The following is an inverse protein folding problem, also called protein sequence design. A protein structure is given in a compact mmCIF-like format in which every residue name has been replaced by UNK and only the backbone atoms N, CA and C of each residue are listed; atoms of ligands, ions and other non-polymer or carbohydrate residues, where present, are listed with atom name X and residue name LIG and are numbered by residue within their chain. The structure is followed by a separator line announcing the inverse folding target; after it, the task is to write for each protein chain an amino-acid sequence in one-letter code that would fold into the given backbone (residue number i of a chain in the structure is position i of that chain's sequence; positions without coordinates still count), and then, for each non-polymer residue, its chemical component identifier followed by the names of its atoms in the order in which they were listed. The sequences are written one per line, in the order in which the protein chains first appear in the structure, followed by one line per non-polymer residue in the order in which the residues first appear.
data_IF_723608372030
#
_entry.id   IF_723608372030
#
_cell.length_a   1.000
_cell.length_b   1.000
_cell.length_c   1.000
_cell.angle_alpha   90.00
_cell.angle_beta   90.00
_cell.angle_gamma   90.00
#
_symmetry.space_group_name_H-M   'P 1'
#
loop_
_entity.id
_entity.type
_entity.pdbx_description
1 polymer ?
2 polymer ?
3 water ?
#
# COMPACT_ATOMS: atom_id res chain seq x y z
N UNK A 1 -15.70 -6.49 19.45
CA UNK A 1 -15.46 -6.94 18.11
C UNK A 1 -14.65 -8.21 18.31
N UNK A 2 -14.71 -9.23 17.46
CA UNK A 2 -13.95 -10.47 17.62
C UNK A 2 -12.64 -10.17 16.96
N UNK A 3 -11.54 -10.63 17.52
CA UNK A 3 -10.24 -10.42 16.93
C UNK A 3 -9.85 -11.68 16.20
N UNK A 4 -9.29 -11.48 15.00
CA UNK A 4 -8.82 -12.56 14.13
C UNK A 4 -7.31 -12.38 13.99
N UNK A 5 -6.46 -13.34 14.33
CA UNK A 5 -5.02 -13.20 14.23
C UNK A 5 -4.48 -14.16 13.20
N UNK A 6 -3.76 -13.71 12.18
CA UNK A 6 -3.25 -14.61 11.14
C UNK A 6 -1.76 -14.84 11.33
N UNK A 7 -1.29 -16.04 11.03
CA UNK A 7 0.09 -16.41 11.19
C UNK A 7 0.50 -17.19 9.96
N UNK A 8 1.69 -16.96 9.36
CA UNK A 8 2.58 -15.83 9.65
C UNK A 8 1.99 -14.54 9.09
N UNK A 9 2.75 -13.44 9.09
CA UNK A 9 2.29 -12.22 8.45
C UNK A 9 3.00 -12.06 7.15
N UNK A 10 4.06 -12.82 6.93
CA UNK A 10 4.86 -12.78 5.70
C UNK A 10 5.30 -14.24 5.53
N UNK A 11 5.12 -14.86 4.35
CA UNK A 11 5.53 -16.26 4.16
C UNK A 11 6.30 -16.29 2.84
N UNK A 12 7.62 -16.44 2.93
CA UNK A 12 8.46 -16.67 1.77
C UNK A 12 8.28 -18.09 1.35
N UNK A 13 8.16 -18.30 0.07
CA UNK A 13 7.90 -19.60 -0.47
C UNK A 13 8.65 -19.68 -1.80
N UNK A 14 9.26 -20.83 -2.05
CA UNK A 14 9.84 -21.07 -3.36
C UNK A 14 8.63 -21.59 -4.12
N UNK A 15 8.48 -21.30 -5.41
CA UNK A 15 7.34 -21.84 -6.18
C UNK A 15 7.35 -23.36 -6.05
N UNK A 16 6.18 -23.99 -6.17
CA UNK A 16 6.07 -25.42 -6.03
C UNK A 16 5.98 -25.84 -4.58
N UNK A 17 6.34 -25.02 -3.61
CA UNK A 17 6.21 -25.38 -2.22
C UNK A 17 4.79 -25.49 -1.71
N UNK A 18 4.72 -26.14 -0.56
CA UNK A 18 3.52 -26.34 0.22
C UNK A 18 3.54 -25.09 1.11
N UNK A 19 2.40 -24.60 1.57
CA UNK A 19 2.37 -23.41 2.38
C UNK A 19 1.19 -23.48 3.31
N UNK A 20 1.25 -23.03 4.55
CA UNK A 20 0.11 -23.04 5.45
C UNK A 20 0.04 -21.70 6.13
N UNK A 21 -1.18 -21.17 6.19
CA UNK A 21 -1.45 -19.90 6.84
C UNK A 21 -2.49 -20.30 7.86
N UNK A 22 -2.60 -19.59 8.96
CA UNK A 22 -3.55 -19.93 10.00
C UNK A 22 -4.27 -18.66 10.44
N UNK A 23 -5.45 -18.84 11.03
CA UNK A 23 -6.32 -17.76 11.44
C UNK A 23 -6.93 -18.18 12.74
N UNK A 24 -6.84 -17.37 13.77
CA UNK A 24 -7.36 -17.73 15.06
C UNK A 24 -8.32 -16.64 15.48
N UNK A 25 -9.52 -17.01 15.93
CA UNK A 25 -10.45 -16.00 16.38
C UNK A 25 -10.42 -15.91 17.89
N UNK A 26 -10.80 -14.76 18.44
CA UNK A 26 -10.77 -14.60 19.85
C UNK A 26 -11.96 -15.27 20.53
N UNK A 27 -12.78 -15.99 19.76
CA UNK A 27 -13.92 -16.76 20.25
C UNK A 27 -14.55 -17.46 19.07
N UNK A 28 -15.29 -18.51 19.45
CA UNK A 28 -15.87 -19.44 18.51
C UNK A 28 -16.75 -18.76 17.48
N UNK A 29 -16.56 -19.24 16.27
CA UNK A 29 -17.33 -18.77 15.16
C UNK A 29 -18.40 -19.81 14.81
N UNK A 30 -18.65 -20.84 15.64
CA UNK A 30 -19.75 -21.77 15.32
C UNK A 30 -20.99 -20.96 15.65
N UNK A 31 -21.91 -20.89 14.71
CA UNK A 31 -23.11 -20.10 14.91
C UNK A 31 -24.18 -21.00 15.50
N UNK A 32 -25.20 -20.38 16.08
CA UNK A 32 -26.32 -21.09 16.64
C UNK A 32 -27.03 -22.04 15.68
N UNK A 33 -26.92 -21.78 14.39
CA UNK A 33 -27.56 -22.64 13.45
C UNK A 33 -26.61 -23.77 13.05
N UNK A 34 -25.42 -23.90 13.65
CA UNK A 34 -24.48 -24.98 13.37
C UNK A 34 -23.39 -24.66 12.37
N UNK A 35 -23.67 -23.79 11.40
CA UNK A 35 -22.69 -23.30 10.45
C UNK A 35 -21.54 -22.49 11.10
N UNK A 36 -20.31 -22.53 10.55
CA UNK A 36 -19.19 -21.70 10.99
C UNK A 36 -18.83 -20.82 9.81
N UNK A 37 -19.05 -19.52 9.98
CA UNK A 37 -18.84 -18.53 8.93
C UNK A 37 -17.42 -17.98 8.90
N UNK A 38 -16.50 -18.81 8.42
CA UNK A 38 -15.12 -18.41 8.28
C UNK A 38 -14.84 -18.48 6.79
N UNK A 39 -14.42 -17.37 6.21
CA UNK A 39 -14.16 -17.25 4.79
C UNK A 39 -12.68 -16.93 4.55
N UNK A 40 -12.10 -17.15 3.40
CA UNK A 40 -10.71 -16.80 3.13
C UNK A 40 -10.71 -16.13 1.77
N UNK A 41 -10.08 -14.96 1.62
CA UNK A 41 -9.99 -14.25 0.35
C UNK A 41 -8.51 -14.00 0.02
N UNK A 42 -8.26 -13.82 -1.26
CA UNK A 42 -6.93 -13.54 -1.75
C UNK A 42 -6.96 -12.15 -2.38
N UNK A 43 -6.09 -11.22 -2.02
CA UNK A 43 -6.03 -9.92 -2.68
C UNK A 43 -4.73 -9.89 -3.43
N UNK A 44 -4.80 -9.74 -4.74
CA UNK A 44 -3.59 -9.75 -5.54
C UNK A 44 -3.22 -8.32 -5.83
N UNK A 45 -1.92 -7.96 -5.86
CA UNK A 45 -1.39 -6.65 -5.47
C UNK A 45 -2.12 -5.41 -5.98
N UNK A 46 -2.60 -5.42 -7.24
CA UNK A 46 -3.33 -4.25 -7.72
C UNK A 46 -4.85 -4.42 -7.79
N UNK A 47 -5.56 -5.29 -7.02
CA UNK A 47 -7.00 -5.42 -7.19
C UNK A 47 -7.86 -5.84 -6.01
N UNK A 48 -9.17 -5.95 -6.23
CA UNK A 48 -10.18 -6.43 -5.29
C UNK A 48 -9.89 -7.81 -4.72
N UNK A 49 -10.21 -8.15 -3.46
CA UNK A 49 -10.17 -9.56 -3.02
C UNK A 49 -10.99 -10.52 -3.91
N UNK A 50 -10.61 -11.78 -4.02
CA UNK A 50 -11.32 -12.78 -4.81
C UNK A 50 -11.62 -13.86 -3.81
N UNK A 51 -12.80 -14.44 -3.78
CA UNK A 51 -13.17 -15.49 -2.82
C UNK A 51 -12.52 -16.87 -3.09
N UNK A 52 -12.09 -17.53 -2.03
CA UNK A 52 -11.47 -18.83 -2.13
C UNK A 52 -12.20 -19.88 -1.32
N UNK A 53 -12.33 -19.81 -0.01
CA UNK A 53 -12.94 -20.84 0.80
C UNK A 53 -14.17 -20.23 1.49
N UNK A 54 -15.32 -20.94 1.50
CA UNK A 54 -16.48 -20.50 2.23
C UNK A 54 -16.83 -21.50 3.32
N UNK A 55 -17.31 -20.97 4.45
CA UNK A 55 -17.62 -21.72 5.66
C UNK A 55 -16.63 -22.86 5.92
N UNK A 56 -15.46 -22.40 6.39
CA UNK A 56 -14.22 -23.09 6.79
C UNK A 56 -13.53 -23.97 5.78
N UNK A 57 -14.19 -24.67 4.86
CA UNK A 57 -13.50 -25.63 4.01
C UNK A 57 -14.03 -25.81 2.62
N UNK A 58 -15.07 -25.11 2.22
CA UNK A 58 -15.61 -25.41 0.92
C UNK A 58 -15.04 -24.47 -0.12
N UNK A 59 -14.32 -24.94 -1.13
CA UNK A 59 -13.82 -24.01 -2.10
C UNK A 59 -14.90 -23.35 -2.94
N UNK A 60 -14.71 -22.11 -3.40
CA UNK A 60 -15.59 -21.53 -4.37
C UNK A 60 -15.37 -22.21 -5.72
N UNK A 61 -16.09 -21.79 -6.76
CA UNK A 61 -16.13 -22.47 -8.02
C UNK A 61 -14.78 -22.69 -8.70
N UNK A 62 -14.18 -21.70 -9.35
CA UNK A 62 -12.95 -21.94 -10.08
C UNK A 62 -11.72 -21.96 -9.19
N UNK A 63 -11.81 -22.28 -7.90
CA UNK A 63 -10.62 -22.19 -7.08
C UNK A 63 -9.93 -23.50 -7.41
N UNK A 64 -8.64 -23.51 -7.74
CA UNK A 64 -7.89 -24.75 -7.93
C UNK A 64 -7.89 -25.59 -6.69
N UNK A 65 -7.93 -26.90 -6.94
CA UNK A 65 -7.96 -27.94 -5.89
C UNK A 65 -6.76 -27.93 -4.96
N UNK A 66 -5.74 -27.16 -5.32
CA UNK A 66 -4.51 -26.97 -4.57
C UNK A 66 -4.80 -26.33 -3.21
N UNK A 67 -5.86 -25.50 -3.14
CA UNK A 67 -6.22 -24.78 -1.93
C UNK A 67 -7.04 -25.60 -0.96
N UNK A 68 -6.89 -25.58 0.36
CA UNK A 68 -7.60 -26.45 1.25
C UNK A 68 -7.86 -25.71 2.56
N UNK A 69 -9.08 -25.53 3.07
CA UNK A 69 -9.24 -24.88 4.37
C UNK A 69 -9.49 -25.93 5.44
N UNK A 70 -9.10 -25.77 6.68
CA UNK A 70 -9.31 -26.76 7.73
C UNK A 70 -9.46 -25.99 9.04
N UNK A 71 -10.00 -26.55 10.13
CA UNK A 71 -9.98 -25.84 11.42
C UNK A 71 -11.30 -25.92 12.12
N UNK A 72 -11.47 -25.47 13.34
CA UNK A 72 -12.76 -25.53 13.96
C UNK A 72 -12.78 -24.56 15.13
N UNK A 73 -13.97 -23.98 15.40
CA UNK A 73 -14.17 -23.11 16.54
C UNK A 73 -13.40 -21.81 16.50
N UNK A 74 -12.13 -21.86 16.86
CA UNK A 74 -11.31 -20.67 16.89
C UNK A 74 -10.02 -20.82 16.11
N UNK A 75 -9.58 -22.01 15.71
CA UNK A 75 -8.34 -22.10 14.99
C UNK A 75 -8.60 -22.73 13.64
N UNK A 76 -8.18 -22.06 12.60
CA UNK A 76 -8.46 -22.46 11.22
C UNK A 76 -7.15 -22.46 10.42
N UNK A 77 -7.05 -23.03 9.23
CA UNK A 77 -5.80 -23.20 8.55
C UNK A 77 -6.05 -23.18 7.06
N UNK A 78 -5.36 -22.37 6.25
CA UNK A 78 -5.47 -22.47 4.83
C UNK A 78 -4.19 -23.21 4.42
N UNK A 79 -4.18 -24.04 3.37
CA UNK A 79 -2.97 -24.68 2.90
C UNK A 79 -3.00 -24.69 1.39
N UNK A 80 -1.84 -24.51 0.81
CA UNK A 80 -1.68 -24.43 -0.63
C UNK A 80 -0.69 -25.57 -0.75
N UNK A 81 -0.85 -26.45 -1.72
CA UNK A 81 -0.01 -27.60 -1.81
C UNK A 81 1.14 -27.48 -2.78
N UNK A 82 1.01 -26.77 -3.88
CA UNK A 82 2.10 -26.63 -4.83
C UNK A 82 1.82 -25.20 -5.30
N UNK A 83 2.52 -24.25 -4.64
CA UNK A 83 2.27 -22.84 -4.92
C UNK A 83 2.73 -22.50 -6.31
N UNK A 84 2.06 -21.52 -6.89
CA UNK A 84 2.29 -21.10 -8.27
C UNK A 84 2.37 -19.59 -8.25
N UNK A 85 2.95 -18.99 -9.27
CA UNK A 85 3.13 -17.55 -9.30
C UNK A 85 1.81 -16.82 -9.26
N UNK A 86 0.75 -17.43 -9.77
CA UNK A 86 -0.49 -16.70 -9.76
C UNK A 86 -1.09 -16.66 -8.37
N UNK A 87 -0.61 -17.48 -7.44
CA UNK A 87 -1.06 -17.52 -6.04
C UNK A 87 -0.39 -16.55 -5.10
N UNK A 88 0.46 -15.69 -5.61
CA UNK A 88 1.17 -14.76 -4.77
C UNK A 88 0.26 -13.57 -4.54
N UNK A 89 0.13 -13.14 -3.31
CA UNK A 89 -0.69 -11.98 -3.04
C UNK A 89 -0.88 -11.98 -1.55
N UNK A 90 -1.92 -11.33 -1.03
CA UNK A 90 -2.18 -11.29 0.41
C UNK A 90 -3.41 -12.17 0.71
N UNK A 91 -3.37 -12.97 1.77
CA UNK A 91 -4.46 -13.84 2.18
C UNK A 91 -5.10 -13.30 3.43
N UNK A 92 -6.44 -13.24 3.48
CA UNK A 92 -7.15 -12.71 4.63
C UNK A 92 -8.21 -13.71 5.02
N UNK A 93 -8.42 -14.00 6.31
CA UNK A 93 -9.55 -14.82 6.73
C UNK A 93 -10.58 -13.83 7.25
N UNK A 94 -11.85 -14.23 7.26
CA UNK A 94 -12.99 -13.38 7.57
C UNK A 94 -13.99 -14.10 8.47
N UNK A 95 -14.44 -13.55 9.59
CA UNK A 95 -15.45 -14.22 10.38
C UNK A 95 -16.75 -13.48 10.19
N UNK A 96 -17.81 -14.14 9.73
CA UNK A 96 -19.10 -13.48 9.57
C UNK A 96 -20.13 -13.90 10.62
N UNK A 97 -19.68 -14.60 11.65
CA UNK A 97 -20.55 -15.11 12.70
C UNK A 97 -20.96 -14.02 13.69
N UNK A 98 -20.11 -13.03 14.00
CA UNK A 98 -20.41 -12.03 15.03
C UNK A 98 -20.50 -10.69 14.39
N UNK A 99 -21.40 -9.82 14.80
CA UNK A 99 -21.47 -8.47 14.22
C UNK A 99 -20.66 -7.55 15.13
N UNK A 100 -19.70 -6.70 14.68
CA UNK A 100 -19.30 -6.52 13.30
C UNK A 100 -18.40 -7.62 12.79
N UNK A 101 -18.51 -7.90 11.49
CA UNK A 101 -17.70 -8.93 10.87
C UNK A 101 -16.29 -8.38 10.85
N UNK A 102 -15.27 -9.22 11.00
CA UNK A 102 -13.92 -8.75 11.06
C UNK A 102 -13.06 -9.62 10.16
N UNK A 103 -11.97 -9.05 9.64
CA UNK A 103 -11.02 -9.74 8.79
C UNK A 103 -9.77 -9.94 9.60
N UNK A 104 -8.93 -10.90 9.20
CA UNK A 104 -7.63 -11.07 9.79
C UNK A 104 -6.71 -10.01 9.17
N UNK A 105 -5.54 -9.81 9.76
CA UNK A 105 -4.64 -8.75 9.32
C UNK A 105 -4.06 -8.83 7.92
N UNK A 106 -4.01 -10.05 7.38
CA UNK A 106 -3.45 -10.34 6.07
C UNK A 106 -2.20 -11.16 6.26
N UNK A 107 -1.82 -11.96 5.28
CA UNK A 107 -0.57 -12.73 5.32
C UNK A 107 -0.06 -12.61 3.89
N UNK A 108 1.11 -12.04 3.59
CA UNK A 108 1.53 -11.93 2.21
C UNK A 108 2.39 -13.13 1.88
N UNK A 109 2.08 -13.83 0.80
CA UNK A 109 2.94 -14.93 0.36
C UNK A 109 3.91 -14.27 -0.60
N UNK A 110 5.20 -14.53 -0.48
CA UNK A 110 6.20 -13.90 -1.34
C UNK A 110 7.22 -14.97 -1.61
N UNK A 111 8.07 -14.60 -2.57
CA UNK A 111 9.11 -15.48 -3.04
C UNK A 111 10.30 -15.43 -2.09
N UNK A 112 10.71 -16.62 -1.65
CA UNK A 112 11.90 -16.78 -0.81
C UNK A 112 13.08 -16.33 -1.66
N UNK A 113 14.12 -15.89 -1.01
CA UNK A 113 15.27 -15.40 -1.72
C UNK A 113 16.37 -15.48 -0.69
N UNK A 114 17.64 -15.39 -1.14
CA UNK A 114 18.71 -15.36 -0.18
C UNK A 114 18.71 -13.97 0.48
N UNK A 115 19.23 -13.86 1.71
CA UNK A 115 19.33 -12.55 2.32
C UNK A 115 20.27 -11.68 1.49
N UNK A 116 19.95 -10.40 1.41
CA UNK A 116 20.76 -9.45 0.70
C UNK A 116 20.81 -8.26 1.62
N UNK A 117 22.00 -7.78 1.95
CA UNK A 117 22.20 -6.58 2.75
C UNK A 117 21.88 -5.34 1.93
N UNK A 118 21.32 -4.27 2.47
CA UNK A 118 20.99 -3.07 1.72
C UNK A 118 22.12 -2.17 1.24
N UNK A 119 21.92 -1.39 0.19
CA UNK A 119 22.87 -0.35 -0.21
C UNK A 119 22.33 0.98 0.29
N UNK A 120 22.92 1.52 1.35
CA UNK A 120 22.47 2.80 1.90
C UNK A 120 23.22 4.01 1.31
N UNK A 121 22.51 5.09 0.95
CA UNK A 121 23.10 6.24 0.31
C UNK A 121 22.38 7.43 0.88
N UNK A 122 23.11 8.40 1.45
CA UNK A 122 22.44 9.55 2.00
C UNK A 122 22.63 10.71 1.03
N UNK A 123 21.67 11.64 0.98
CA UNK A 123 21.72 12.77 0.05
C UNK A 123 21.41 14.05 0.79
N UNK A 124 22.32 15.03 0.88
CA UNK A 124 22.03 16.35 1.42
C UNK A 124 20.99 17.10 0.58
N UNK A 125 20.40 18.24 0.99
CA UNK A 125 19.52 19.04 0.16
C UNK A 125 20.25 19.55 -1.09
N UNK A 126 19.47 19.83 -2.12
CA UNK A 126 20.02 20.39 -3.34
C UNK A 126 20.15 21.90 -3.19
N UNK A 127 21.02 22.54 -3.98
CA UNK A 127 21.23 23.97 -3.98
C UNK A 127 19.90 24.62 -4.28
N UNK A 128 19.19 23.94 -5.19
CA UNK A 128 17.91 24.33 -5.71
C UNK A 128 16.87 24.46 -4.59
N UNK A 129 16.83 23.47 -3.71
CA UNK A 129 15.87 23.41 -2.62
C UNK A 129 16.21 24.44 -1.59
N UNK A 130 17.43 24.44 -1.09
CA UNK A 130 17.89 25.43 -0.12
C UNK A 130 17.61 26.84 -0.64
N UNK A 131 17.92 27.20 -1.88
CA UNK A 131 17.53 28.48 -2.45
C UNK A 131 16.03 28.67 -2.27
N UNK A 132 15.18 27.67 -2.53
CA UNK A 132 13.74 27.85 -2.35
C UNK A 132 13.37 27.92 -0.87
N UNK A 133 14.20 27.47 0.09
CA UNK A 133 13.86 27.65 1.48
C UNK A 133 13.72 26.38 2.27
N UNK A 134 13.68 25.22 1.64
CA UNK A 134 13.51 24.01 2.42
C UNK A 134 14.75 23.16 2.34
N UNK A 135 14.78 22.09 3.14
CA UNK A 135 15.86 21.15 3.16
C UNK A 135 15.43 19.69 3.36
N UNK A 136 15.43 18.86 2.33
CA UNK A 136 15.07 17.47 2.53
C UNK A 136 16.30 16.55 2.51
N UNK A 137 16.61 15.78 3.56
CA UNK A 137 17.74 14.87 3.53
C UNK A 137 17.08 13.54 3.17
N UNK A 138 17.58 12.85 2.16
CA UNK A 138 17.01 11.64 1.63
C UNK A 138 17.98 10.50 1.80
N UNK A 139 17.48 9.36 2.25
CA UNK A 139 18.29 8.18 2.48
C UNK A 139 17.64 7.07 1.67
N UNK A 140 18.34 6.39 0.77
CA UNK A 140 17.77 5.32 -0.05
C UNK A 140 18.35 4.02 0.47
N UNK A 141 17.58 3.00 0.77
CA UNK A 141 18.09 1.77 1.30
C UNK A 141 17.70 0.78 0.18
N UNK A 142 18.58 0.56 -0.78
CA UNK A 142 18.20 -0.23 -1.92
C UNK A 142 18.56 -1.71 -1.91
N UNK A 143 17.68 -2.48 -2.54
CA UNK A 143 17.84 -3.89 -2.86
C UNK A 143 18.04 -4.98 -1.81
N UNK A 144 17.40 -4.91 -0.65
CA UNK A 144 17.67 -5.86 0.41
C UNK A 144 16.65 -6.99 0.53
N UNK A 145 16.93 -7.98 1.35
CA UNK A 145 16.00 -9.04 1.63
C UNK A 145 16.38 -9.59 3.02
N UNK A 146 15.53 -9.93 4.00
CA UNK A 146 14.08 -9.77 3.98
C UNK A 146 13.55 -8.34 4.16
N UNK A 147 12.30 -8.10 3.82
CA UNK A 147 11.64 -6.79 3.96
C UNK A 147 11.83 -6.07 5.29
N UNK A 148 12.07 -6.77 6.38
CA UNK A 148 12.15 -6.13 7.67
C UNK A 148 13.44 -5.35 7.84
N UNK A 149 13.33 -4.04 7.74
CA UNK A 149 14.43 -3.12 7.99
C UNK A 149 13.98 -2.01 8.95
N UNK A 150 14.79 -1.45 9.84
CA UNK A 150 14.31 -0.39 10.70
C UNK A 150 15.24 0.78 10.56
N UNK A 151 14.77 1.89 10.00
CA UNK A 151 15.62 3.03 9.71
C UNK A 151 15.31 4.24 10.62
N UNK A 152 16.35 4.95 11.10
CA UNK A 152 16.14 6.14 11.91
C UNK A 152 17.14 7.20 11.59
N UNK A 153 16.61 8.39 11.72
CA UNK A 153 17.30 9.63 11.49
C UNK A 153 17.72 10.14 12.82
N UNK A 154 18.93 10.57 12.91
CA UNK A 154 19.36 11.14 14.16
C UNK A 154 20.12 12.35 13.66
N UNK A 155 19.66 13.52 14.08
CA UNK A 155 20.36 14.73 13.68
C UNK A 155 21.09 15.23 14.90
N UNK A 156 22.41 15.25 14.75
CA UNK A 156 23.34 15.58 15.80
C UNK A 156 23.19 14.72 17.04
N UNK A 157 22.95 13.44 16.80
CA UNK A 157 22.91 12.51 17.91
C UNK A 157 21.54 12.42 18.54
N UNK A 158 20.59 13.31 18.24
CA UNK A 158 19.24 13.16 18.74
C UNK A 158 18.49 12.39 17.69
N UNK A 159 17.62 11.48 18.09
CA UNK A 159 16.77 10.77 17.15
C UNK A 159 15.61 11.70 16.75
N UNK A 160 15.45 12.04 15.48
CA UNK A 160 14.33 12.87 15.12
C UNK A 160 13.19 11.97 14.70
N UNK A 161 12.06 12.24 15.32
CA UNK A 161 10.85 11.50 15.09
C UNK A 161 10.12 12.21 13.96
N UNK A 162 9.84 13.49 14.18
CA UNK A 162 9.00 14.28 13.30
C UNK A 162 9.60 14.81 12.01
N UNK A 163 8.81 14.71 10.94
CA UNK A 163 9.21 15.18 9.62
C UNK A 163 9.77 14.11 8.67
N UNK A 164 9.75 12.78 8.88
CA UNK A 164 10.27 11.85 7.88
C UNK A 164 9.12 11.10 7.18
N UNK A 165 9.23 10.89 5.88
CA UNK A 165 8.19 10.27 5.09
C UNK A 165 8.79 8.99 4.50
N UNK A 166 8.20 7.79 4.60
CA UNK A 166 8.86 6.57 4.11
C UNK A 166 8.05 5.90 3.05
N UNK A 167 8.65 5.23 2.08
CA UNK A 167 7.97 4.65 0.96
C UNK A 167 8.75 3.42 0.57
N UNK A 168 8.03 2.36 0.21
CA UNK A 168 8.61 1.03 0.00
C UNK A 168 8.22 0.53 -1.37
N UNK A 169 9.05 -0.18 -2.10
CA UNK A 169 8.62 -0.75 -3.37
C UNK A 169 8.10 -2.14 -3.08
N UNK A 170 7.27 -2.65 -3.99
CA UNK A 170 6.85 -4.05 -3.92
C UNK A 170 8.09 -4.92 -4.16
N UNK A 171 7.97 -6.23 -3.92
CA UNK A 171 9.10 -7.11 -4.08
C UNK A 171 9.51 -7.06 -5.52
N UNK A 172 10.78 -6.86 -5.83
CA UNK A 172 11.19 -6.68 -7.21
C UNK A 172 10.98 -7.87 -8.10
N UNK A 173 10.30 -7.52 -9.17
CA UNK A 173 9.98 -8.42 -10.26
C UNK A 173 11.08 -9.39 -10.65
N UNK A 174 12.23 -8.92 -11.12
CA UNK A 174 13.24 -9.88 -11.56
C UNK A 174 14.37 -10.11 -10.55
N UNK A 175 14.15 -9.81 -9.28
CA UNK A 175 15.21 -9.83 -8.29
C UNK A 175 14.83 -10.43 -6.94
N UNK A 176 13.55 -10.33 -6.59
CA UNK A 176 12.98 -10.62 -5.27
C UNK A 176 13.48 -9.79 -4.10
N UNK A 177 14.15 -8.65 -4.32
CA UNK A 177 14.61 -7.83 -3.20
C UNK A 177 13.58 -6.76 -2.92
N UNK A 178 13.78 -5.92 -1.89
CA UNK A 178 12.93 -4.82 -1.51
C UNK A 178 13.66 -3.49 -1.54
N UNK A 179 13.04 -2.33 -1.70
CA UNK A 179 13.73 -1.06 -1.59
C UNK A 179 12.86 -0.09 -0.80
N UNK A 180 13.50 0.80 -0.05
CA UNK A 180 12.87 1.79 0.80
C UNK A 180 13.56 3.14 0.56
N UNK A 181 12.82 4.22 0.79
CA UNK A 181 13.27 5.59 0.64
C UNK A 181 12.82 6.25 1.92
N UNK A 182 13.64 7.03 2.59
CA UNK A 182 13.23 7.72 3.78
C UNK A 182 13.65 9.17 3.55
N UNK A 183 12.73 10.13 3.61
CA UNK A 183 13.04 11.53 3.41
C UNK A 183 12.73 12.32 4.69
N UNK A 184 13.66 13.15 5.11
CA UNK A 184 13.54 13.99 6.30
C UNK A 184 13.42 15.42 5.80
N UNK A 185 12.38 16.14 6.18
CA UNK A 185 12.22 17.50 5.71
C UNK A 185 12.31 18.50 6.85
N UNK A 186 13.16 19.50 6.71
CA UNK A 186 13.34 20.56 7.69
C UNK A 186 13.20 21.88 6.93
N UNK A 187 13.35 23.04 7.57
CA UNK A 187 13.42 24.32 6.86
C UNK A 187 14.89 24.65 6.73
N UNK A 188 15.30 25.49 5.77
CA UNK A 188 16.70 25.86 5.59
C UNK A 188 17.33 26.39 6.87
N UNK A 189 16.79 27.45 7.46
CA UNK A 189 17.31 27.97 8.70
C UNK A 189 16.62 27.16 9.79
N UNK A 190 17.09 25.91 9.98
CA UNK A 190 16.61 24.86 10.91
C UNK A 190 17.53 23.67 10.64
N UNK A 191 17.71 23.38 9.37
CA UNK A 191 18.72 22.47 8.87
C UNK A 191 20.07 23.14 9.21
N UNK A 192 20.16 24.45 8.98
CA UNK A 192 21.35 25.23 9.28
C UNK A 192 21.68 25.27 10.75
N UNK A 193 20.71 25.00 11.65
CA UNK A 193 20.93 24.91 13.09
C UNK A 193 21.59 23.61 13.54
N UNK A 194 22.01 22.67 12.70
CA UNK A 194 22.71 21.47 13.15
C UNK A 194 23.68 21.15 12.00
N UNK A 195 24.50 20.10 12.17
CA UNK A 195 25.29 19.65 11.04
C UNK A 195 25.43 18.19 10.90
N UNK A 196 25.69 17.22 11.78
CA UNK A 196 25.66 15.85 11.24
C UNK A 196 24.24 15.29 11.14
N UNK A 197 23.93 14.79 9.95
CA UNK A 197 22.67 14.11 9.68
C UNK A 197 23.06 12.69 9.40
N UNK A 198 22.43 11.78 10.15
CA UNK A 198 22.71 10.36 10.07
C UNK A 198 21.44 9.63 9.70
N UNK A 199 21.64 8.57 8.95
CA UNK A 199 20.58 7.70 8.53
C UNK A 199 21.07 6.31 8.88
N UNK A 200 20.71 5.72 10.02
CA UNK A 200 21.16 4.37 10.30
C UNK A 200 20.04 3.37 10.16
N UNK A 201 20.37 2.22 9.63
CA UNK A 201 19.41 1.18 9.31
C UNK A 201 19.73 -0.08 10.10
N UNK A 202 18.78 -0.86 10.64
CA UNK A 202 19.08 -2.15 11.25
C UNK A 202 18.41 -3.25 10.42
N UNK A 203 19.08 -4.37 10.17
CA UNK A 203 18.59 -5.39 9.28
C UNK A 203 19.18 -6.73 9.67
N UNK A 204 18.56 -7.86 9.30
CA UNK A 204 19.02 -9.20 9.65
C UNK A 204 20.49 -9.44 9.25
N UNK A 205 20.87 -8.95 8.07
CA UNK A 205 22.21 -9.15 7.57
C UNK A 205 23.35 -8.62 8.44
N UNK A 206 23.19 -7.61 9.30
CA UNK A 206 24.31 -7.07 10.05
C UNK A 206 23.94 -6.89 11.51
N UNK A 207 24.78 -7.34 12.43
CA UNK A 207 24.57 -7.14 13.87
C UNK A 207 24.83 -5.71 14.29
N UNK A 208 25.50 -4.95 13.43
CA UNK A 208 25.78 -3.56 13.68
C UNK A 208 24.81 -2.71 12.83
N UNK A 209 24.27 -1.58 13.27
CA UNK A 209 23.51 -0.67 12.42
C UNK A 209 24.31 -0.23 11.21
N UNK A 210 23.68 -0.10 10.06
CA UNK A 210 24.30 0.39 8.85
C UNK A 210 24.15 1.91 9.00
N UNK A 211 25.21 2.69 9.24
CA UNK A 211 25.12 4.13 9.49
C UNK A 211 25.64 5.01 8.34
N UNK A 212 24.83 5.80 7.61
CA UNK A 212 25.38 6.75 6.64
C UNK A 212 25.23 8.12 7.27
N UNK A 213 26.15 9.06 7.04
CA UNK A 213 26.16 10.33 7.75
C UNK A 213 26.83 11.38 6.92
N UNK A 214 26.72 12.66 7.28
CA UNK A 214 27.50 13.74 6.67
C UNK A 214 27.49 14.98 7.58
N UNK A 215 28.05 16.12 7.21
CA UNK A 215 28.04 17.32 8.04
C UNK A 215 27.68 18.48 7.10
N UNK B 1 -20.43 -12.27 -16.92
CA UNK B 1 -21.52 -12.56 -16.01
C UNK B 1 -21.59 -11.75 -14.73
N UNK B 2 -21.22 -12.10 -13.52
CA UNK B 2 -21.63 -11.22 -12.43
C UNK B 2 -20.63 -10.08 -12.20
N UNK B 3 -21.10 -8.84 -12.23
CA UNK B 3 -20.28 -7.67 -12.03
C UNK B 3 -20.92 -6.62 -11.16
N UNK B 4 -20.16 -6.24 -10.12
CA UNK B 4 -20.47 -5.11 -9.26
C UNK B 4 -19.54 -4.08 -9.93
N UNK B 5 -20.01 -3.04 -10.62
CA UNK B 5 -19.16 -2.03 -11.25
C UNK B 5 -19.25 -0.71 -10.51
N UNK B 6 -18.26 -0.42 -9.70
CA UNK B 6 -18.26 0.78 -8.89
C UNK B 6 -18.00 2.08 -9.64
N UNK B 7 -18.15 3.26 -9.05
CA UNK B 7 -18.07 4.57 -9.71
C UNK B 7 -18.52 5.50 -8.59
N UNK B 8 -17.86 6.59 -8.22
CA UNK B 8 -18.30 7.49 -7.15
C UNK B 8 -17.14 8.44 -6.90
N UNK B 9 -17.35 9.73 -6.60
CA UNK B 9 -16.34 10.77 -6.75
C UNK B 9 -15.18 10.45 -5.84
N UNK B 10 -14.02 10.75 -6.35
CA UNK B 10 -12.82 10.40 -5.67
C UNK B 10 -11.92 11.53 -5.12
N UNK B 11 -11.68 12.79 -5.57
CA UNK B 11 -10.85 13.76 -4.78
C UNK B 11 -11.81 14.71 -4.04
N UNK B 12 -11.81 14.79 -2.73
CA UNK B 12 -12.81 15.60 -2.06
C UNK B 12 -12.20 16.47 -0.96
N UNK B 13 -12.83 17.61 -0.70
CA UNK B 13 -12.37 18.49 0.38
C UNK B 13 -12.89 18.01 1.75
N UNK B 14 -12.20 18.26 2.88
CA UNK B 14 -12.59 17.75 4.21
C UNK B 14 -13.89 18.42 4.61
N UNK B 15 -14.74 17.85 5.43
CA UNK B 15 -16.04 18.46 5.75
C UNK B 15 -17.08 18.30 4.64
N UNK B 16 -16.77 17.81 3.46
CA UNK B 16 -17.76 17.57 2.44
C UNK B 16 -18.30 16.13 2.57
N UNK B 17 -19.05 15.69 1.57
CA UNK B 17 -19.68 14.37 1.49
C UNK B 17 -19.42 13.81 0.11
N UNK B 18 -19.31 12.51 -0.03
CA UNK B 18 -19.16 11.94 -1.35
C UNK B 18 -20.05 10.67 -1.45
N UNK B 19 -20.80 10.51 -2.56
CA UNK B 19 -21.68 9.36 -2.76
C UNK B 19 -21.14 8.46 -3.87
N UNK B 20 -20.80 7.25 -3.46
CA UNK B 20 -20.22 6.27 -4.36
C UNK B 20 -21.25 5.20 -4.67
N UNK B 21 -21.37 4.87 -5.96
CA UNK B 21 -22.32 3.91 -6.53
C UNK B 21 -21.69 2.56 -6.88
N UNK B 22 -22.53 1.55 -7.05
CA UNK B 22 -22.11 0.18 -7.29
C UNK B 22 -23.22 -0.52 -8.10
N UNK B 23 -23.20 -0.41 -9.44
CA UNK B 23 -24.22 -1.00 -10.29
C UNK B 23 -23.97 -2.50 -10.42
N UNK B 24 -25.00 -3.30 -10.12
CA UNK B 24 -24.86 -4.73 -10.19
C UNK B 24 -25.39 -5.31 -11.50
N UNK B 25 -24.78 -6.37 -12.00
CA UNK B 25 -25.23 -7.03 -13.18
C UNK B 25 -24.82 -8.49 -13.13
N UNK B 26 -25.56 -9.31 -13.87
CA UNK B 26 -25.29 -10.71 -14.00
C UNK B 26 -25.99 -11.61 -13.00
N UNK B 27 -26.93 -11.09 -12.22
CA UNK B 27 -27.59 -11.90 -11.21
C UNK B 27 -28.74 -11.04 -10.70
N UNK B 28 -29.65 -11.62 -9.92
CA UNK B 28 -30.82 -10.91 -9.40
C UNK B 28 -30.50 -10.14 -8.12
N UNK B 29 -30.35 -8.81 -8.30
CA UNK B 29 -29.93 -7.81 -7.30
C UNK B 29 -30.58 -7.98 -5.97
N UNK B 30 -31.88 -8.15 -6.11
CA UNK B 30 -32.84 -8.37 -5.04
C UNK B 30 -32.67 -9.58 -4.11
N UNK B 31 -31.95 -10.60 -4.57
CA UNK B 31 -31.76 -11.83 -3.85
C UNK B 31 -30.58 -11.83 -2.94
N UNK B 32 -29.71 -10.83 -3.00
CA UNK B 32 -28.46 -10.86 -2.25
C UNK B 32 -28.29 -9.54 -1.57
N UNK B 33 -27.33 -9.56 -0.68
CA UNK B 33 -26.93 -8.43 0.09
C UNK B 33 -25.79 -7.71 -0.64
N UNK B 34 -25.68 -6.39 -0.45
CA UNK B 34 -24.54 -5.65 -0.92
C UNK B 34 -23.85 -5.32 0.39
N UNK B 35 -22.55 -5.62 0.51
CA UNK B 35 -21.77 -5.34 1.71
C UNK B 35 -20.80 -4.27 1.28
N UNK B 36 -20.46 -3.27 2.12
CA UNK B 36 -19.43 -2.30 1.79
C UNK B 36 -18.26 -2.46 2.76
N UNK B 37 -17.01 -2.36 2.27
CA UNK B 37 -15.78 -2.60 3.01
C UNK B 37 -14.81 -1.49 2.68
N UNK B 38 -14.02 -0.98 3.66
CA UNK B 38 -13.03 0.11 3.51
C UNK B 38 -11.61 -0.45 3.61
N UNK B 39 -10.65 -0.01 2.81
CA UNK B 39 -9.26 -0.47 2.94
C UNK B 39 -8.32 0.75 2.96
N UNK B 40 -7.58 1.05 4.02
CA UNK B 40 -6.65 2.19 4.03
C UNK B 40 -5.34 1.60 3.51
N UNK B 41 -4.72 2.01 2.38
CA UNK B 41 -3.56 1.33 1.82
C UNK B 41 -2.44 1.11 2.79
N UNK B 42 -1.79 0.00 2.42
CA UNK B 42 -0.76 -0.63 3.21
C UNK B 42 -1.42 -1.37 4.37
N UNK B 43 -2.75 -1.41 4.42
CA UNK B 43 -3.46 -2.04 5.51
C UNK B 43 -4.65 -2.95 5.15
N UNK B 44 -5.29 -3.41 6.23
CA UNK B 44 -6.39 -4.34 6.15
C UNK B 44 -7.71 -3.71 5.78
N UNK B 45 -8.71 -4.60 5.88
CA UNK B 45 -10.07 -4.32 5.47
C UNK B 45 -10.96 -4.15 6.68
N UNK B 46 -11.84 -3.16 6.64
CA UNK B 46 -12.83 -2.95 7.68
C UNK B 46 -14.22 -3.13 7.12
N UNK B 47 -15.15 -3.83 7.80
CA UNK B 47 -16.49 -4.01 7.27
C UNK B 47 -17.31 -2.84 7.74
N UNK B 48 -17.93 -2.18 6.79
CA UNK B 48 -18.69 -1.00 7.11
C UNK B 48 -20.09 -1.38 7.51
N UNK B 49 -20.76 -2.25 6.74
CA UNK B 49 -22.15 -2.60 7.00
C UNK B 49 -22.80 -3.18 5.75
N UNK B 50 -24.06 -3.57 5.78
CA UNK B 50 -24.71 -4.10 4.58
C UNK B 50 -26.11 -3.51 4.40
N UNK B 51 -26.68 -3.79 3.21
CA UNK B 51 -28.05 -3.47 2.85
C UNK B 51 -28.67 -4.69 2.16
N UNK B 52 -29.97 -4.90 2.33
CA UNK B 52 -30.66 -5.98 1.64
C UNK B 52 -31.50 -5.20 0.64
N UNK B 53 -31.23 -5.25 -0.64
CA UNK B 53 -31.97 -4.50 -1.64
C UNK B 53 -33.44 -4.87 -1.69
N UNK B 54 -33.86 -6.09 -1.32
CA UNK B 54 -35.27 -6.40 -1.28
C UNK B 54 -36.09 -5.52 -0.33
N UNK B 55 -35.64 -5.41 0.92
CA UNK B 55 -36.35 -4.64 1.91
C UNK B 55 -35.88 -3.25 2.14
N UNK B 56 -34.63 -2.98 1.79
CA UNK B 56 -34.00 -1.72 2.11
C UNK B 56 -33.44 -1.76 3.54
N UNK B 57 -33.45 -2.91 4.25
CA UNK B 57 -32.97 -2.99 5.62
C UNK B 57 -31.46 -2.97 5.59
N UNK B 58 -30.83 -2.43 6.64
CA UNK B 58 -29.40 -2.25 6.72
C UNK B 58 -28.90 -2.66 8.09
N UNK B 59 -27.60 -2.81 8.24
CA UNK B 59 -26.99 -3.01 9.53
C UNK B 59 -25.62 -2.36 9.29
N UNK B 60 -25.14 -1.61 10.28
CA UNK B 60 -23.92 -0.87 10.16
C UNK B 60 -23.02 -1.32 11.25
N UNK B 61 -21.76 -0.97 11.05
CA UNK B 61 -20.69 -1.24 12.01
C UNK B 61 -20.78 -0.06 12.93
N UNK B 62 -20.80 -0.16 14.28
CA UNK B 62 -20.96 0.99 15.16
C UNK B 62 -20.06 2.16 14.82
N UNK B 63 -18.80 1.79 14.56
CA UNK B 63 -17.75 2.68 14.11
C UNK B 63 -18.16 3.57 12.94
N UNK B 64 -18.90 3.02 11.99
CA UNK B 64 -19.26 3.74 10.80
C UNK B 64 -20.69 4.23 10.75
N UNK B 65 -21.54 3.93 11.72
CA UNK B 65 -22.89 4.42 11.56
C UNK B 65 -22.90 5.90 11.89
N UNK B 66 -23.50 6.69 11.02
CA UNK B 66 -23.43 8.12 11.16
C UNK B 66 -22.50 8.57 10.05
N UNK B 67 -21.31 7.96 9.88
CA UNK B 67 -20.40 8.32 8.79
C UNK B 67 -20.97 7.73 7.50
N UNK B 68 -21.18 6.42 7.40
CA UNK B 68 -21.66 5.81 6.15
C UNK B 68 -23.16 5.73 6.15
N UNK B 69 -23.85 5.94 5.02
CA UNK B 69 -25.29 5.72 4.90
C UNK B 69 -25.50 4.95 3.61
N UNK B 70 -26.25 3.85 3.69
CA UNK B 70 -26.36 2.88 2.62
C UNK B 70 -27.74 2.93 2.01
N UNK B 71 -27.87 2.81 0.70
CA UNK B 71 -29.06 3.10 -0.06
C UNK B 71 -29.07 2.23 -1.31
N UNK B 72 -30.19 1.75 -1.83
CA UNK B 72 -30.24 0.97 -3.09
C UNK B 72 -31.26 1.59 -4.03
N UNK B 73 -31.10 1.55 -5.34
CA UNK B 73 -32.19 1.92 -6.23
C UNK B 73 -32.50 0.67 -7.04
N UNK B 74 -33.49 -0.11 -6.57
CA UNK B 74 -33.85 -1.35 -7.23
C UNK B 74 -34.26 -1.08 -8.70
N UNK B 75 -34.78 0.06 -9.19
CA UNK B 75 -35.05 0.23 -10.61
C UNK B 75 -33.81 0.17 -11.49
N UNK B 76 -32.69 0.56 -10.94
CA UNK B 76 -31.53 0.41 -11.74
C UNK B 76 -30.63 -0.63 -11.17
N UNK B 77 -30.96 -1.31 -10.08
CA UNK B 77 -30.06 -2.31 -9.53
C UNK B 77 -28.69 -1.70 -9.22
N UNK B 78 -28.67 -0.47 -8.67
CA UNK B 78 -27.45 0.23 -8.32
C UNK B 78 -27.47 0.57 -6.84
N UNK B 79 -26.40 0.33 -6.10
CA UNK B 79 -26.39 0.58 -4.66
C UNK B 79 -25.44 1.75 -4.41
N UNK B 80 -25.69 2.59 -3.40
CA UNK B 80 -24.91 3.76 -3.06
C UNK B 80 -24.42 3.73 -1.63
N UNK B 81 -23.35 4.45 -1.39
CA UNK B 81 -22.80 4.68 -0.07
C UNK B 81 -22.34 6.14 -0.07
N UNK B 82 -22.88 6.90 0.88
CA UNK B 82 -22.55 8.29 1.06
C UNK B 82 -21.68 8.35 2.26
N UNK B 83 -20.50 8.96 2.16
CA UNK B 83 -19.74 9.23 3.37
C UNK B 83 -19.98 10.71 3.67
N UNK B 84 -19.95 11.08 4.94
CA UNK B 84 -20.23 12.41 5.41
C UNK B 84 -19.13 12.97 6.29
N UNK B 85 -18.97 14.32 6.22
CA UNK B 85 -18.02 15.10 7.02
C UNK B 85 -16.67 14.45 6.98
N UNK B 86 -16.10 14.51 5.79
CA UNK B 86 -14.89 13.76 5.57
C UNK B 86 -13.68 14.31 6.25
N UNK B 87 -12.81 13.44 6.70
CA UNK B 87 -11.55 13.85 7.27
C UNK B 87 -10.54 12.99 6.53
N UNK B 88 -9.27 13.24 6.76
CA UNK B 88 -8.18 12.52 6.13
C UNK B 88 -8.24 11.00 6.42
N UNK B 89 -8.79 10.61 7.58
CA UNK B 89 -8.80 9.23 7.98
C UNK B 89 -9.69 8.43 7.07
N UNK B 90 -10.55 9.12 6.34
CA UNK B 90 -11.46 8.57 5.36
C UNK B 90 -10.82 8.36 3.99
N UNK B 91 -9.56 8.73 3.75
CA UNK B 91 -8.95 8.48 2.45
C UNK B 91 -8.56 7.00 2.51
N UNK B 92 -9.22 6.23 1.68
CA UNK B 92 -8.99 4.80 1.59
C UNK B 92 -9.62 4.37 0.27
N UNK B 93 -9.63 3.06 -0.04
CA UNK B 93 -10.33 2.53 -1.20
C UNK B 93 -11.54 1.79 -0.62
N UNK B 94 -12.71 2.03 -1.20
CA UNK B 94 -13.94 1.47 -0.71
C UNK B 94 -14.42 0.49 -1.74
N UNK B 95 -14.94 -0.63 -1.23
CA UNK B 95 -15.42 -1.74 -2.05
C UNK B 95 -16.84 -2.06 -1.68
N UNK B 96 -17.74 -2.27 -2.65
CA UNK B 96 -19.00 -2.96 -2.35
C UNK B 96 -18.78 -4.36 -2.83
N UNK B 97 -19.47 -5.31 -2.23
CA UNK B 97 -19.35 -6.69 -2.60
C UNK B 97 -20.72 -7.34 -2.52
N UNK B 98 -21.11 -8.23 -3.44
CA UNK B 98 -22.36 -9.02 -3.32
C UNK B 98 -22.12 -10.05 -2.24
N UNK B 99 -23.14 -10.53 -1.59
CA UNK B 99 -22.94 -11.53 -0.57
C UNK B 99 -24.28 -11.99 -0.03
N UNK B 100 -24.16 -12.93 0.88
CA UNK B 100 -25.29 -13.37 1.63
C UNK B 100 -25.22 -12.58 2.91
N UNK B 101 -26.01 -12.88 3.92
CA UNK B 101 -26.09 -12.09 5.13
C UNK B 101 -24.76 -11.97 5.85
N UNK B 102 -24.06 -13.11 5.97
CA UNK B 102 -22.86 -13.20 6.80
C UNK B 102 -21.57 -12.96 6.07
N UNK B 103 -21.51 -12.97 4.74
CA UNK B 103 -20.24 -12.86 4.05
C UNK B 103 -20.36 -12.56 2.59
N UNK B 104 -19.29 -12.00 2.02
CA UNK B 104 -19.34 -11.57 0.64
C UNK B 104 -18.58 -12.52 -0.28
N UNK B 105 -19.05 -12.70 -1.51
CA UNK B 105 -18.33 -13.52 -2.44
C UNK B 105 -17.68 -12.67 -3.49
N UNK B 106 -18.42 -12.06 -4.41
CA UNK B 106 -17.87 -11.30 -5.52
C UNK B 106 -17.88 -9.81 -5.21
N UNK B 107 -16.70 -9.19 -5.32
CA UNK B 107 -16.40 -7.81 -4.95
C UNK B 107 -16.31 -6.91 -6.16
N UNK B 108 -16.65 -5.63 -5.99
CA UNK B 108 -16.54 -4.67 -7.08
C UNK B 108 -15.07 -4.20 -7.17
N UNK B 109 -14.71 -3.34 -8.11
CA UNK B 109 -13.31 -3.06 -8.31
C UNK B 109 -12.61 -2.12 -7.34
N UNK B 110 -13.37 -1.33 -6.62
CA UNK B 110 -12.80 -0.38 -5.69
C UNK B 110 -13.06 1.02 -6.19
N UNK B 111 -13.18 1.97 -5.27
CA UNK B 111 -13.28 3.40 -5.58
C UNK B 111 -12.33 4.03 -4.58
N UNK B 112 -11.38 4.84 -5.06
CA UNK B 112 -10.38 5.46 -4.19
C UNK B 112 -10.90 6.81 -3.73
N UNK B 113 -11.07 7.11 -2.46
CA UNK B 113 -11.53 8.43 -2.06
C UNK B 113 -10.27 9.06 -1.45
N UNK B 114 -9.84 10.24 -1.93
CA UNK B 114 -8.68 10.98 -1.40
C UNK B 114 -9.26 12.28 -0.85
N UNK B 115 -9.01 12.53 0.44
CA UNK B 115 -9.46 13.76 1.08
C UNK B 115 -8.27 14.72 1.17
N UNK B 116 -8.38 15.93 0.59
CA UNK B 116 -7.32 16.92 0.60
C UNK B 116 -7.86 18.31 0.28
N UNK B 117 -7.13 19.28 0.82
CA UNK B 117 -7.52 20.67 0.70
C UNK B 117 -6.75 21.31 -0.44
N UNK B 118 -6.06 20.51 -1.24
CA UNK B 118 -5.23 21.09 -2.25
C UNK B 118 -5.92 21.50 -3.51
N UNK B 119 -5.17 22.31 -4.19
CA UNK B 119 -5.47 22.74 -5.51
C UNK B 119 -4.43 21.97 -6.30
N UNK B 120 -4.61 22.02 -7.60
CA UNK B 120 -3.66 21.46 -8.54
C UNK B 120 -2.30 22.16 -8.39
N UNK B 121 -1.31 21.34 -8.16
CA UNK B 121 -0.01 21.88 -7.91
C UNK B 121 1.05 21.10 -8.67
N UNK B 122 1.73 21.88 -9.49
CA UNK B 122 2.93 21.47 -10.20
C UNK B 122 4.01 21.12 -9.16
N UNK B 123 4.71 19.97 -9.30
CA UNK B 123 5.79 19.54 -8.39
C UNK B 123 7.08 20.36 -8.44
N UNK B 124 7.87 20.29 -7.37
CA UNK B 124 9.20 20.87 -7.35
C UNK B 124 10.11 19.67 -7.57
N UNK B 125 10.89 19.61 -8.65
CA UNK B 125 11.74 18.44 -8.89
C UNK B 125 13.15 18.77 -8.43
N UNK B 126 13.80 17.89 -7.69
CA UNK B 126 15.08 18.20 -7.08
C UNK B 126 16.10 17.13 -7.40
N UNK B 127 17.30 17.53 -7.81
CA UNK B 127 18.37 16.63 -8.17
C UNK B 127 19.01 16.13 -6.90
N UNK B 128 19.35 14.84 -6.77
CA UNK B 128 20.00 14.30 -5.58
C UNK B 128 21.28 13.57 -6.03
N UNK B 129 22.36 14.33 -5.95
CA UNK B 129 23.66 13.89 -6.38
C UNK B 129 24.43 13.34 -5.18
N UNK B 130 25.47 12.51 -5.35
CA UNK B 130 26.23 11.88 -4.28
C UNK B 130 26.81 12.77 -3.22
N UNK B 131 26.82 12.35 -1.95
CA UNK B 131 27.26 13.21 -0.88
C UNK B 131 28.65 13.76 -1.03
N UNK B 132 29.82 13.11 -0.99
CA UNK B 132 31.13 13.71 -1.31
C UNK B 132 32.34 12.89 -0.87
N UNK B 133 33.18 12.70 -1.87
CA UNK B 133 34.44 12.01 -1.74
C UNK B 133 34.35 10.53 -1.37
N UNK B 134 34.47 10.32 -0.07
CA UNK B 134 34.58 9.03 0.62
C UNK B 134 33.43 8.03 0.43
N UNK B 135 33.02 7.79 -0.80
CA UNK B 135 31.80 7.05 -1.02
C UNK B 135 32.02 5.84 -1.95
N UNK B 136 31.73 6.02 -3.23
CA UNK B 136 31.70 4.99 -4.24
C UNK B 136 32.81 3.95 -4.49
N UNK B 137 32.20 2.78 -4.55
CA UNK B 137 32.84 1.57 -4.96
C UNK B 137 32.46 1.41 -6.42
N UNK B 138 32.01 0.27 -6.91
CA UNK B 138 31.73 0.11 -8.32
C UNK B 138 30.59 0.96 -8.87
N UNK B 139 29.73 1.40 -7.96
CA UNK B 139 28.52 2.12 -8.32
C UNK B 139 28.34 3.41 -7.54
N UNK B 140 27.54 4.22 -8.20
CA UNK B 140 27.15 5.51 -7.68
C UNK B 140 25.64 5.50 -7.85
N UNK B 141 24.89 5.96 -6.84
CA UNK B 141 23.44 6.02 -6.91
C UNK B 141 23.04 7.47 -6.82
N UNK B 142 22.28 7.85 -7.84
CA UNK B 142 21.79 9.21 -7.98
C UNK B 142 20.28 9.22 -7.68
N UNK B 143 19.63 10.36 -7.49
CA UNK B 143 18.22 10.32 -7.20
C UNK B 143 17.47 11.57 -7.61
N UNK B 144 16.16 11.46 -7.84
CA UNK B 144 15.33 12.61 -8.17
C UNK B 144 14.26 12.73 -7.11
N UNK B 145 14.10 13.86 -6.39
CA UNK B 145 13.06 14.05 -5.38
C UNK B 145 12.01 14.97 -6.02
N UNK B 146 10.74 14.64 -6.13
CA UNK B 146 9.75 15.50 -6.77
C UNK B 146 8.73 15.68 -5.67
N UNK B 147 8.49 16.90 -5.21
CA UNK B 147 7.59 17.09 -4.08
C UNK B 147 6.64 18.25 -4.19
N UNK B 148 5.61 18.08 -3.38
CA UNK B 148 4.57 19.04 -3.20
C UNK B 148 3.66 19.10 -4.38
N UNK B 149 3.21 17.98 -4.95
CA UNK B 149 2.31 18.07 -6.10
C UNK B 149 0.92 17.52 -5.77
N UNK B 150 -0.13 17.92 -6.49
CA UNK B 150 -1.46 17.39 -6.33
C UNK B 150 -2.05 17.52 -7.74
N UNK B 151 -2.91 16.64 -8.23
CA UNK B 151 -3.13 15.30 -7.69
C UNK B 151 -2.07 14.33 -8.24
N UNK B 152 -2.33 13.05 -8.08
CA UNK B 152 -1.52 11.99 -8.67
C UNK B 152 -1.89 11.95 -10.16
N UNK B 153 -1.26 11.34 -11.16
CA UNK B 153 0.08 10.77 -11.17
C UNK B 153 1.18 11.65 -11.77
N UNK B 154 2.43 11.21 -11.63
CA UNK B 154 3.54 11.83 -12.37
C UNK B 154 4.23 10.71 -13.17
N UNK B 155 4.95 11.11 -14.20
CA UNK B 155 5.76 10.16 -14.95
C UNK B 155 7.20 10.55 -14.60
N UNK B 156 7.98 9.64 -14.06
CA UNK B 156 9.38 9.93 -13.81
C UNK B 156 10.02 8.91 -14.74
N UNK B 157 10.97 9.45 -15.48
CA UNK B 157 11.73 8.75 -16.49
C UNK B 157 13.14 9.20 -16.19
N UNK B 158 14.12 8.34 -16.43
CA UNK B 158 15.48 8.77 -16.27
C UNK B 158 16.03 9.23 -17.60
N UNK B 159 16.75 8.64 -18.54
CA UNK B 159 17.26 9.50 -19.62
C UNK B 159 16.38 9.45 -20.85
N UNK B 160 15.25 10.13 -20.68
CA UNK B 160 14.14 10.20 -21.61
C UNK B 160 13.69 8.84 -22.08
N UNK B 161 13.79 7.84 -21.21
CA UNK B 161 13.32 6.53 -21.56
C UNK B 161 14.40 5.48 -21.44
N UNK B 162 15.57 5.53 -22.11
CA UNK B 162 16.50 4.47 -21.80
C UNK B 162 17.14 4.87 -20.48
N UNK B 163 17.65 3.84 -19.83
CA UNK B 163 18.13 3.78 -18.46
C UNK B 163 16.86 3.38 -17.74
N UNK B 164 16.63 2.09 -17.95
CA UNK B 164 15.54 1.29 -17.42
C UNK B 164 16.14 0.39 -16.36
N UNK B 165 17.43 0.09 -16.46
CA UNK B 165 18.11 -0.75 -15.52
C UNK B 165 18.67 0.08 -14.38
N UNK B 166 18.29 -0.38 -13.20
CA UNK B 166 18.84 0.20 -12.01
C UNK B 166 17.94 1.24 -11.36
N UNK B 167 16.74 1.53 -11.87
CA UNK B 167 15.96 2.56 -11.22
C UNK B 167 14.88 1.92 -10.35
N UNK B 168 14.52 2.60 -9.27
CA UNK B 168 13.40 2.20 -8.43
C UNK B 168 12.61 3.50 -8.23
N UNK B 169 11.33 3.55 -8.58
CA UNK B 169 10.50 4.70 -8.33
C UNK B 169 9.64 4.30 -7.18
N UNK B 170 9.74 5.03 -6.08
CA UNK B 170 8.97 4.67 -4.89
C UNK B 170 7.54 5.17 -5.04
N UNK B 171 6.55 4.47 -4.53
CA UNK B 171 5.17 4.95 -4.49
C UNK B 171 5.00 6.25 -3.76
N UNK B 172 4.16 7.14 -4.31
CA UNK B 172 3.90 8.44 -3.69
C UNK B 172 3.12 8.36 -2.40
N UNK B 173 3.52 9.18 -1.43
CA UNK B 173 2.82 9.24 -0.17
C UNK B 173 2.20 10.65 -0.11
N UNK B 174 0.97 10.76 0.39
CA UNK B 174 0.36 12.06 0.61
C UNK B 174 0.84 12.50 1.98
N UNK B 175 1.29 13.73 2.15
CA UNK B 175 1.65 14.18 3.47
C UNK B 175 1.26 15.64 3.36
N UNK B 176 0.44 16.14 4.29
CA UNK B 176 -0.02 17.53 4.32
C UNK B 176 -0.66 18.05 3.04
N UNK B 177 -1.48 17.18 2.44
CA UNK B 177 -2.33 17.41 1.28
C UNK B 177 -1.65 17.49 -0.07
N UNK B 178 -0.36 17.20 -0.13
CA UNK B 178 0.38 17.20 -1.39
C UNK B 178 1.19 15.92 -1.40
N UNK B 179 1.65 15.48 -2.57
CA UNK B 179 2.41 14.25 -2.68
C UNK B 179 3.89 14.48 -2.92
N UNK B 180 4.67 13.46 -2.54
CA UNK B 180 6.08 13.37 -2.82
C UNK B 180 6.32 11.94 -3.31
N UNK B 181 7.20 11.92 -4.31
CA UNK B 181 7.68 10.71 -4.95
C UNK B 181 9.23 10.81 -5.02
N UNK B 182 10.01 9.74 -5.26
CA UNK B 182 11.45 9.83 -5.41
C UNK B 182 11.90 8.61 -6.20
N UNK B 183 13.04 8.70 -6.86
CA UNK B 183 13.54 7.64 -7.72
C UNK B 183 15.06 7.51 -7.55
N UNK B 184 15.64 6.31 -7.43
CA UNK B 184 17.08 6.18 -7.41
C UNK B 184 17.48 5.60 -8.74
N UNK B 185 18.69 5.84 -9.21
CA UNK B 185 19.25 5.22 -10.40
C UNK B 185 20.67 4.90 -9.95
N UNK B 186 21.03 3.64 -10.05
CA UNK B 186 22.38 3.25 -9.71
C UNK B 186 23.12 3.01 -11.02
N UNK B 187 24.30 3.60 -11.21
CA UNK B 187 25.10 3.42 -12.42
C UNK B 187 26.55 3.15 -12.03
N UNK B 188 27.35 2.69 -12.99
CA UNK B 188 28.73 2.33 -12.75
C UNK B 188 29.55 3.61 -12.55
N UNK B 189 30.60 3.56 -11.74
CA UNK B 189 31.43 4.73 -11.47
C UNK B 189 32.12 5.36 -12.66
N UNK B 190 32.33 4.64 -13.77
CA UNK B 190 32.87 5.25 -14.97
C UNK B 190 31.75 5.73 -15.87
N UNK B 191 30.52 5.82 -15.38
CA UNK B 191 29.43 6.34 -16.18
C UNK B 191 29.14 7.75 -15.70
N UNK B 192 29.15 8.04 -14.41
CA UNK B 192 28.82 9.37 -13.91
C UNK B 192 30.07 9.89 -13.21
N UNK B 193 30.54 11.14 -13.28
CA UNK B 193 29.91 12.27 -13.97
C UNK B 193 29.88 12.33 -15.49
N UNK B 194 30.87 11.71 -16.12
CA UNK B 194 31.12 11.74 -17.55
C UNK B 194 29.91 11.73 -18.49
N UNK B 195 29.01 10.80 -18.22
CA UNK B 195 27.83 10.62 -19.03
C UNK B 195 26.73 11.19 -18.17
N UNK B 196 26.08 12.19 -18.75
CA UNK B 196 25.05 12.93 -18.07
C UNK B 196 23.75 12.17 -17.87
N UNK B 197 23.22 12.34 -16.66
CA UNK B 197 21.97 11.74 -16.32
C UNK B 197 21.08 12.87 -15.88
N UNK B 198 19.90 12.74 -16.47
CA UNK B 198 18.74 13.60 -16.32
C UNK B 198 17.55 12.75 -15.85
N UNK B 199 16.69 13.41 -15.11
CA UNK B 199 15.47 12.83 -14.66
C UNK B 199 14.40 13.71 -15.27
N UNK B 200 13.38 13.09 -15.82
CA UNK B 200 12.36 13.78 -16.55
C UNK B 200 11.09 13.50 -15.79
N UNK B 201 10.39 14.55 -15.43
CA UNK B 201 9.20 14.45 -14.61
C UNK B 201 8.06 15.18 -15.31
N UNK B 202 6.91 14.51 -15.44
CA UNK B 202 5.72 15.08 -16.08
C UNK B 202 4.48 14.99 -15.18
N UNK B 203 3.55 15.94 -15.28
CA UNK B 203 2.40 15.96 -14.40
C UNK B 203 1.27 16.35 -15.32
N UNK B 204 0.45 15.39 -15.80
CA UNK B 204 -0.69 15.62 -16.68
C UNK B 204 -1.51 16.86 -16.29
N UNK B 205 -1.91 16.97 -15.02
CA UNK B 205 -2.66 18.12 -14.54
C UNK B 205 -1.99 19.49 -14.67
N UNK B 206 -0.81 19.67 -15.29
CA UNK B 206 -0.05 20.93 -15.41
C UNK B 206 1.08 20.76 -16.46
N UNK B 207 2.41 20.77 -16.19
CA UNK B 207 3.46 20.64 -17.22
C UNK B 207 4.83 20.10 -16.72
N UNK B 208 5.66 19.69 -17.69
CA UNK B 208 6.92 18.95 -17.62
C UNK B 208 8.31 19.56 -17.32
N UNK B 209 9.19 18.87 -16.55
CA UNK B 209 10.53 19.28 -16.11
C UNK B 209 11.56 18.19 -16.48
N UNK B 210 12.81 18.56 -16.78
CA UNK B 210 13.88 17.66 -17.18
C UNK B 210 15.06 18.22 -16.35
N UNK B 211 15.65 17.46 -15.43
CA UNK B 211 16.65 17.96 -14.48
C UNK B 211 17.92 17.15 -14.52
N UNK B 212 19.10 17.76 -14.74
CA UNK B 212 20.32 16.97 -14.84
C UNK B 212 20.97 16.88 -13.49
N UNK B 213 21.49 15.71 -13.11
CA UNK B 213 22.22 15.55 -11.85
C UNK B 213 23.64 15.98 -12.18
N UNK B 214 24.05 17.21 -11.84
CA UNK B 214 25.42 17.58 -12.11
C UNK B 214 26.13 17.33 -10.78
N UNK B 215 27.41 17.64 -10.89
CA UNK B 215 28.52 17.57 -9.95
C UNK B 215 29.26 16.30 -10.35
#
# INVERSE_FOLDING_TARGET
DVVMTQTPLSLPVSLGDQASISCRSSQSLVHSNGNTYLYWYLQKPGQSPKPLIYRVSNRFSGVPDRFSGSGSGTDFTLKISRVEAEDLGVYFCFQGTHVPYTFGGGTRLEIKRADAAPTVSIFPPSSEQLTSGGASVVCFLNNFYPKDINVKWKIDGSERQNGVLNSWTDQDSKDSTYSMSSTLTLTKDEYERHNSYTCEATHKTSTSPIVKSFN
QIQLQQSGPELVRPGASVKISCKASGYTFTDYYIHWVKQRPGEGLEWIGWIYPGSGNTKYNEKFKGKATLTVDTSSSTAYMQLSSLTSEDSAVYFCARGGKFAMDYWGQGTSVTVSSAKTTAPSVYPLAPVCGDTTGSSVTLGCLVKGYFPEPVTLTWNSGSLSSGVHTFPAVLQSDLYTLSSSVTVTSSTWPSQSITCNVAHPASSTKVDKKIE
#
